data_IF_387418690056
#
_entry.id   IF_387418690056
#
_cell.length_a   1.000
_cell.length_b   1.000
_cell.length_c   1.000
_cell.angle_alpha   90.00
_cell.angle_beta   90.00
_cell.angle_gamma   90.00
#
_symmetry.space_group_name_H-M   'P 1'
#
loop_
_entity.id
_entity.type
_entity.pdbx_description
1 polymer ?
#
# COMPACT_ATOMS: atom_id res chain seq x y z
N UNK A 1 -16.17 -2.47 -17.50
CA UNK A 1 -15.38 -3.89 -17.49
C UNK A 1 -14.51 -3.98 -17.37
N UNK A 2 -13.82 -3.96 -16.65
CA UNK A 2 -11.93 -4.65 -16.39
C UNK A 2 -12.46 -5.96 -15.43
N UNK A 3 -12.70 -7.22 -15.79
CA UNK A 3 -12.67 -8.59 -15.09
C UNK A 3 -11.46 -8.91 -14.80
N UNK A 4 -11.38 -8.41 -13.33
CA UNK A 4 -9.85 -9.33 -12.82
C UNK A 4 -10.02 -10.39 -12.26
N UNK A 5 -10.16 -11.51 -13.46
CA UNK A 5 -9.88 -12.98 -12.89
C UNK A 5 -8.35 -12.88 -12.03
N UNK A 6 -8.34 -13.08 -10.85
CA UNK A 6 -7.07 -13.22 -10.05
C UNK A 6 -7.18 -14.71 -10.37
N UNK A 7 -5.89 -14.95 -10.82
CA UNK A 7 -5.44 -16.31 -10.94
C UNK A 7 -4.45 -16.73 -9.80
N UNK A 8 -3.65 -18.15 -9.69
CA UNK A 8 -3.19 -18.83 -8.83
C UNK A 8 -2.06 -17.93 -8.21
N UNK A 9 -1.76 -17.62 -7.42
CA UNK A 9 -0.56 -17.36 -6.62
C UNK A 9 0.99 -17.77 -7.44
N UNK A 10 1.59 -17.63 -7.74
CA UNK A 10 2.62 -18.01 -8.33
C UNK A 10 3.72 -18.77 -7.64
N UNK A 11 3.61 -19.40 -7.50
CA UNK A 11 4.73 -20.89 -7.13
C UNK A 11 6.08 -20.75 -7.58
N UNK A 12 6.76 -20.19 -6.73
CA UNK A 12 8.37 -20.70 -6.50
C UNK A 12 8.99 -20.87 -7.98
N UNK A 13 9.70 -20.04 -8.93
CA UNK A 13 10.54 -20.39 -9.85
C UNK A 13 11.78 -21.39 -9.52
N UNK A 14 11.79 -22.23 -9.05
CA UNK A 14 12.81 -23.51 -8.81
C UNK A 14 14.13 -22.53 -9.18
N UNK A 15 14.63 -21.84 -7.69
CA UNK A 15 16.03 -21.82 -7.97
C UNK A 15 16.84 -22.94 -8.28
N UNK A 16 17.59 -22.99 -9.32
CA UNK A 16 18.62 -23.87 -9.63
C UNK A 16 20.08 -23.67 -8.99
N UNK A 17 19.82 -24.08 -7.81
CA UNK A 17 20.85 -24.01 -6.92
C UNK A 17 21.89 -24.92 -7.77
N UNK A 18 23.09 -24.51 -8.23
CA UNK A 18 23.94 -25.26 -8.77
C UNK A 18 24.66 -25.40 -7.47
N UNK A 19 24.89 -26.56 -7.06
CA UNK A 19 24.89 -27.30 -5.85
C UNK A 19 26.72 -27.13 -5.49
N UNK A 20 27.42 -26.29 -4.91
CA UNK A 20 28.47 -26.17 -4.25
C UNK A 20 28.26 -26.46 -2.88
N UNK A 21 28.25 -27.67 -1.66
CA UNK A 21 28.12 -27.66 -0.77
C UNK A 21 30.17 -26.89 -0.12
N UNK A 22 29.90 -26.07 0.49
CA UNK A 22 31.22 -25.66 1.23
C UNK A 22 31.73 -26.04 2.17
N UNK A 23 33.14 -27.34 1.48
CA UNK A 23 33.91 -28.07 2.81
C UNK A 23 34.62 -27.26 3.16
N UNK A 24 35.38 -26.69 4.11
CA UNK A 24 36.16 -26.76 4.73
C UNK A 24 36.57 -25.04 5.08
N UNK A 25 37.19 -24.55 6.76
CA UNK A 25 36.95 -23.43 6.87
C UNK A 25 38.18 -22.38 6.61
N UNK A 26 38.04 -21.34 6.65
CA UNK A 26 39.67 -20.48 6.87
C UNK A 26 39.71 -19.17 6.82
N UNK A 27 39.70 -18.08 7.07
CA UNK A 27 40.10 -16.90 6.85
C UNK A 27 39.07 -16.08 6.12
N UNK A 28 38.32 -14.95 6.12
CA UNK A 28 38.61 -13.54 5.63
C UNK A 28 39.48 -13.12 5.80
N UNK A 29 40.03 -12.55 4.73
CA UNK A 29 39.51 -11.36 4.28
C UNK A 29 40.03 -11.03 2.42
N UNK A 30 39.09 -10.79 1.96
CA UNK A 30 38.87 -9.95 0.67
C UNK A 30 37.65 -9.15 0.83
N UNK A 31 38.22 -8.01 1.08
CA UNK A 31 37.91 -7.03 -0.05
C UNK A 31 38.05 -7.64 -1.34
N UNK A 32 36.62 -7.75 -2.38
CA UNK A 32 36.32 -8.30 -3.42
C UNK A 32 36.49 -6.65 -4.02
N UNK A 33 36.99 -5.62 -4.00
CA UNK A 33 37.40 -4.49 -4.92
C UNK A 33 37.38 -5.74 -6.35
N UNK A 34 36.42 -5.95 -7.19
CA UNK A 34 36.85 -5.66 -8.65
C UNK A 34 36.64 -4.37 -9.12
N UNK A 35 38.13 -4.70 -9.68
CA UNK A 35 39.04 -3.02 -10.18
C UNK A 35 38.55 -3.05 -11.38
N UNK A 36 36.96 -3.08 -11.59
CA UNK A 36 36.34 -2.43 -13.09
C UNK A 36 35.00 -2.32 -12.98
N UNK A 37 34.24 -2.65 -11.54
CA UNK A 37 32.96 -2.16 -11.82
C UNK A 37 32.62 -1.07 -10.21
N UNK A 38 32.50 -0.02 -10.83
CA UNK A 38 31.86 0.77 -9.34
C UNK A 38 30.32 0.03 -8.42
N UNK A 39 31.17 -0.53 -7.38
CA UNK A 39 29.64 -1.01 -6.90
C UNK A 39 28.16 -0.55 -6.82
N UNK A 40 27.97 0.60 -7.48
CA UNK A 40 26.40 1.33 -7.71
C UNK A 40 26.72 1.90 -9.06
N UNK A 41 26.20 1.10 -10.15
CA UNK A 41 25.80 0.78 -11.01
C UNK A 41 25.27 -0.30 -12.44
N UNK A 42 24.17 -0.20 -12.66
CA UNK A 42 23.64 -1.28 -13.59
C UNK A 42 23.83 -1.30 -14.37
N UNK A 43 24.69 -3.11 -15.62
CA UNK A 43 24.84 -2.85 -16.80
C UNK A 43 23.33 -3.73 -16.89
N UNK A 44 22.56 -2.87 -17.52
CA UNK A 44 21.57 -2.77 -18.33
C UNK A 44 20.96 -4.14 -18.39
N UNK A 45 20.24 -4.39 -17.21
CA UNK A 45 19.54 -5.34 -17.04
C UNK A 45 19.74 -6.87 -16.05
N UNK A 46 21.05 -6.96 -15.59
CA UNK A 46 21.77 -7.91 -15.05
C UNK A 46 21.36 -7.26 -13.27
N UNK A 47 21.11 -8.35 -12.72
CA UNK A 47 20.76 -8.30 -11.16
C UNK A 47 21.85 -7.83 -10.06
N UNK A 48 21.58 -6.70 -9.70
CA UNK A 48 22.50 -6.34 -8.62
C UNK A 48 22.18 -7.22 -7.33
N UNK A 49 23.16 -7.29 -6.91
CA UNK A 49 23.41 -8.10 -5.24
C UNK A 49 23.65 -7.27 -4.52
N UNK A 50 23.00 -6.47 -3.31
CA UNK A 50 23.56 -6.47 -2.09
C UNK A 50 24.22 -7.23 -1.13
N UNK A 51 24.49 -6.81 0.26
CA UNK A 51 25.56 -7.80 1.14
C UNK A 51 24.35 -8.13 2.35
N UNK A 52 25.12 -8.03 3.35
CA UNK A 52 24.40 -8.39 4.95
C UNK A 52 24.41 -7.22 5.84
N UNK A 53 25.44 -6.24 5.08
CA UNK A 53 25.82 -4.63 5.79
C UNK A 53 24.60 -3.90 5.15
N UNK A 54 24.78 -2.64 5.89
CA UNK A 54 24.24 -0.90 4.75
C UNK A 54 24.75 -1.24 3.83
N UNK A 55 23.97 -1.29 2.40
CA UNK A 55 24.36 -1.04 1.13
C UNK A 55 24.06 0.61 0.65
N UNK A 56 24.36 1.08 -0.43
CA UNK A 56 24.22 1.66 -1.35
C UNK A 56 24.24 1.68 -3.12
N UNK A 57 23.09 1.14 -3.18
CA UNK A 57 22.93 0.97 -4.68
C UNK A 57 22.30 1.92 -5.27
N UNK A 58 22.97 2.48 -6.72
CA UNK A 58 22.55 3.42 -7.46
C UNK A 58 21.95 2.83 -8.67
N UNK A 59 21.42 2.83 -9.37
CA UNK A 59 20.97 2.10 -10.75
C UNK A 59 21.12 3.30 -12.06
N UNK A 60 21.00 3.19 -13.14
CA UNK A 60 21.08 3.80 -14.29
C UNK A 60 19.65 4.32 -14.81
N UNK A 61 20.23 4.96 -16.23
CA UNK A 61 18.78 5.40 -16.84
C UNK A 61 18.11 4.47 -17.72
N UNK A 62 18.59 3.42 -17.58
CA UNK A 62 17.56 1.78 -18.18
C UNK A 62 17.02 0.91 -16.65
N UNK A 63 16.79 0.06 -17.33
CA UNK A 63 16.23 -1.21 -16.43
C UNK A 63 17.48 -1.75 -15.64
N UNK A 64 16.88 -1.66 -14.35
CA UNK A 64 17.51 -2.40 -13.20
C UNK A 64 16.56 -3.72 -12.79
N UNK A 65 17.90 -4.13 -11.75
CA UNK A 65 16.92 -5.32 -11.00
C UNK A 65 18.06 -5.23 -9.78
N UNK A 66 17.68 -4.81 -8.39
CA UNK A 66 18.13 -4.84 -7.34
C UNK A 66 17.70 -5.44 -5.97
N UNK A 67 18.47 -6.62 -5.53
CA UNK A 67 18.23 -7.46 -4.05
C UNK A 67 19.25 -6.67 -3.26
N UNK A 68 18.78 -6.22 -2.06
CA UNK A 68 19.60 -5.44 -1.25
C UNK A 68 20.37 -6.01 -0.65
N UNK A 69 19.27 -7.14 0.18
CA UNK A 69 19.98 -8.27 1.22
C UNK A 69 19.27 -8.24 2.50
N UNK A 70 20.22 -7.89 3.73
CA UNK A 70 19.87 -7.84 4.88
C UNK A 70 20.46 -6.51 5.35
N UNK A 71 20.28 -5.85 5.97
CA UNK A 71 20.97 -4.32 6.08
C UNK A 71 20.40 -3.30 6.13
N UNK A 72 20.39 -2.28 6.69
CA UNK A 72 19.56 -0.86 6.29
C UNK A 72 20.36 -0.04 4.77
N UNK A 73 19.59 -0.55 3.35
CA UNK A 73 19.83 -0.36 2.45
C UNK A 73 19.60 0.89 2.06
N UNK A 74 19.52 1.55 1.30
CA UNK A 74 19.30 2.65 -0.49
C UNK A 74 19.79 2.30 -1.49
N UNK A 75 18.31 2.36 -1.81
CA UNK A 75 18.15 2.00 -3.35
C UNK A 75 17.73 2.81 -4.26
N UNK A 76 18.61 3.38 -5.49
CA UNK A 76 17.92 3.94 -5.85
C UNK A 76 17.56 4.00 -7.84
N UNK A 77 16.48 3.62 -8.61
CA UNK A 77 16.26 2.85 -9.66
C UNK A 77 16.76 3.96 -10.52
N UNK A 78 16.45 5.25 -10.41
CA UNK A 78 16.81 6.37 -11.42
C UNK A 78 15.75 6.49 -12.62
N UNK A 79 15.88 5.74 -13.53
CA UNK A 79 15.19 5.81 -14.13
C UNK A 79 14.52 4.49 -15.37
N UNK A 80 13.78 4.21 -16.26
CA UNK A 80 13.74 3.07 -16.41
C UNK A 80 12.97 2.08 -15.88
N UNK A 81 11.47 1.61 -15.98
CA UNK A 81 11.33 0.63 -15.61
C UNK A 81 11.97 -0.58 -14.78
N UNK A 82 12.58 -0.01 -13.68
CA UNK A 82 13.08 -0.74 -12.30
C UNK A 82 12.47 -1.79 -11.42
N UNK A 83 13.00 -2.74 -11.11
CA UNK A 83 12.61 -3.50 -9.90
C UNK A 83 13.40 -3.88 -8.88
N UNK A 84 13.05 -3.30 -7.68
CA UNK A 84 13.79 -2.98 -6.37
C UNK A 84 13.25 -3.73 -5.34
N UNK A 85 14.08 -4.93 -4.68
CA UNK A 85 13.72 -5.42 -3.54
C UNK A 85 14.78 -5.17 -2.04
N UNK A 86 14.01 -4.62 -1.16
CA UNK A 86 14.82 -4.29 0.10
C UNK A 86 15.25 -5.55 0.93
N UNK A 87 14.41 -6.15 1.04
CA UNK A 87 14.32 -7.64 1.13
C UNK A 87 14.59 -7.98 2.90
N UNK A 88 14.94 -7.37 3.69
CA UNK A 88 15.27 -7.22 5.00
C UNK A 88 16.23 -6.47 6.02
N UNK A 89 15.75 -5.70 7.57
CA UNK A 89 15.78 -4.76 8.06
C UNK A 89 15.23 -3.50 7.26
N UNK A 90 15.72 -1.96 7.85
CA UNK A 90 14.97 -1.38 7.39
C UNK A 90 15.60 -0.59 6.41
N UNK A 91 14.65 -0.78 4.91
CA UNK A 91 15.56 0.10 3.87
C UNK A 91 14.77 1.19 3.33
N UNK A 92 15.46 1.66 2.47
CA UNK A 92 14.52 2.89 1.69
C UNK A 92 14.97 2.64 -0.12
N UNK A 93 13.52 2.48 -0.46
CA UNK A 93 13.76 1.98 -2.21
C UNK A 93 13.11 3.39 -2.84
N UNK A 94 13.80 3.78 -4.22
CA UNK A 94 13.49 5.07 -4.76
C UNK A 94 13.35 4.75 -6.21
N UNK A 95 12.19 4.77 -7.10
CA UNK A 95 12.11 4.12 -8.13
C UNK A 95 12.59 5.22 -9.13
N UNK A 96 12.18 6.89 -8.81
CA UNK A 96 12.27 7.70 -9.39
C UNK A 96 11.06 8.10 -10.95
N UNK A 97 11.93 7.28 -11.71
CA UNK A 97 10.66 7.67 -13.18
C UNK A 97 10.60 6.29 -14.17
N UNK A 98 9.57 6.31 -15.01
CA UNK A 98 9.18 5.32 -15.74
C UNK A 98 8.54 4.46 -14.52
N UNK A 99 7.63 3.73 -15.41
CA UNK A 99 6.62 2.36 -14.48
C UNK A 99 7.67 1.40 -13.48
N UNK A 100 7.67 1.92 -12.33
CA UNK A 100 9.02 0.80 -11.73
C UNK A 100 7.73 -0.23 -10.67
N UNK A 101 8.73 -1.15 -10.00
CA UNK A 101 8.42 -2.26 -9.38
C UNK A 101 9.02 -2.72 -7.55
N UNK A 102 8.53 -1.92 -6.53
CA UNK A 102 9.19 -1.51 -4.75
C UNK A 102 8.87 -2.36 -3.96
N UNK A 103 9.81 -3.41 -3.80
CA UNK A 103 9.19 -4.37 -2.76
C UNK A 103 9.88 -4.42 -1.51
N UNK A 104 9.62 -3.80 -0.40
CA UNK A 104 10.45 -3.76 0.93
C UNK A 104 10.32 -5.10 1.85
N UNK A 105 9.20 -6.02 1.72
CA UNK A 105 8.99 -7.60 1.72
C UNK A 105 8.86 -7.14 3.90
N UNK A 106 10.00 -7.24 4.33
CA UNK A 106 10.57 -7.33 6.25
C UNK A 106 10.52 -6.59 6.33
N UNK A 107 10.32 -6.45 7.58
CA UNK A 107 10.74 -4.79 8.58
C UNK A 107 10.18 -3.48 8.15
N UNK A 108 10.77 -2.57 8.67
CA UNK A 108 9.93 -1.28 8.57
C UNK A 108 10.70 -0.55 7.21
N UNK A 109 10.12 -0.23 6.09
CA UNK A 109 10.53 0.68 4.45
C UNK A 109 9.88 1.56 4.40
N UNK A 110 10.94 2.52 3.64
CA UNK A 110 10.13 3.54 3.00
C UNK A 110 10.13 3.39 1.21
N UNK A 111 9.24 3.38 0.44
CA UNK A 111 9.34 3.29 -0.88
C UNK A 111 8.26 4.47 -1.42
N UNK A 112 9.08 5.26 -2.13
CA UNK A 112 9.18 6.23 -3.49
C UNK A 112 8.42 6.20 -4.80
N UNK A 113 8.18 5.24 -5.16
CA UNK A 113 7.62 5.43 -6.65
C UNK A 113 8.00 6.57 -7.49
N UNK A 114 7.83 7.76 -7.85
CA UNK A 114 7.96 8.64 -8.40
C UNK A 114 7.56 9.15 -9.58
N UNK A 115 8.32 9.23 -10.87
CA UNK A 115 7.19 10.14 -11.84
C UNK A 115 6.87 7.75 -12.71
N UNK A 116 5.75 8.07 -13.08
CA UNK A 116 4.94 6.75 -13.84
C UNK A 116 4.37 5.70 -12.89
N UNK A 117 4.15 4.70 -14.04
CA UNK A 117 2.68 4.42 -12.91
C UNK A 117 3.16 3.45 -12.27
N UNK A 118 3.80 3.20 -11.18
CA UNK A 118 4.33 2.46 -10.06
C UNK A 118 3.49 1.18 -9.28
N UNK A 119 4.12 0.26 -8.81
CA UNK A 119 3.58 -0.78 -8.16
C UNK A 119 4.65 -0.91 -6.93
N UNK A 120 4.15 -0.38 -6.04
CA UNK A 120 4.90 -0.63 -4.46
C UNK A 120 3.99 -1.50 -3.51
N UNK A 121 4.74 -2.70 -2.86
CA UNK A 121 4.55 -3.45 -1.58
C UNK A 121 5.18 -2.87 -0.23
N UNK A 122 4.80 -2.93 0.22
CA UNK A 122 5.38 -2.75 1.70
C UNK A 122 5.95 -3.76 2.72
N UNK A 123 4.98 -4.76 2.48
CA UNK A 123 5.37 -6.00 3.09
C UNK A 123 5.18 -6.61 4.27
N UNK A 124 6.13 -6.12 5.51
CA UNK A 124 5.39 -7.02 6.58
C UNK A 124 6.30 -5.93 7.52
N UNK A 125 5.49 -5.82 8.81
CA UNK A 125 5.59 -4.52 9.82
C UNK A 125 5.06 -3.08 9.15
N UNK A 126 5.90 -2.20 9.63
CA UNK A 126 5.06 -0.74 9.33
C UNK A 126 5.92 -0.07 8.70
N UNK A 127 5.18 -0.01 7.16
CA UNK A 127 5.95 0.43 6.25
C UNK A 127 5.24 1.89 5.76
N UNK A 128 5.83 3.02 5.54
CA UNK A 128 5.61 4.05 4.63
C UNK A 128 5.79 3.80 3.12
N UNK A 129 4.92 4.13 2.03
CA UNK A 129 4.86 4.43 1.06
C UNK A 129 4.35 5.41 0.18
N UNK A 130 4.66 6.03 -0.88
CA UNK A 130 4.62 7.42 -1.76
C UNK A 130 4.49 6.80 -2.66
N UNK A 131 3.74 6.71 -3.42
CA UNK A 131 3.17 6.83 -5.02
C UNK A 131 3.89 8.14 -6.10
N UNK A 132 3.52 9.38 -5.58
CA UNK A 132 4.11 10.42 -6.13
C UNK A 132 3.38 10.60 -7.12
N UNK A 133 3.85 10.67 -8.82
CA UNK A 133 2.92 11.33 -9.94
C UNK A 133 2.43 10.57 -10.48
N UNK A 134 1.62 10.65 -11.38
CA UNK A 134 0.60 9.38 -11.84
C UNK A 134 -0.07 8.15 -11.16
N UNK A 135 -0.53 7.25 -12.06
CA UNK A 135 -1.25 6.25 -11.78
C UNK A 135 -0.78 4.95 -10.85
N UNK A 136 -1.26 5.09 -9.74
CA UNK A 136 0.25 3.95 -8.63
C UNK A 136 -0.92 3.02 -7.80
N UNK A 137 -0.44 2.17 -7.93
CA UNK A 137 -0.55 0.94 -6.84
C UNK A 137 0.04 0.60 -5.58
N UNK A 138 -0.56 0.84 -4.64
CA UNK A 138 0.38 0.62 -3.18
C UNK A 138 -0.34 -0.29 -2.54
N UNK A 139 0.46 -0.99 -2.04
CA UNK A 139 -0.37 -2.26 -1.04
C UNK A 139 0.43 -2.11 0.31
N UNK A 140 0.22 -1.82 1.64
CA UNK A 140 0.92 -2.15 2.41
C UNK A 140 0.90 -3.53 2.86
N UNK A 141 0.19 -4.39 3.13
CA UNK A 141 0.14 -5.98 3.56
C UNK A 141 -0.49 -6.02 4.95
N UNK A 142 0.85 -6.56 5.53
CA UNK A 142 0.62 -6.78 6.97
C UNK A 142 1.24 -5.82 7.95
N UNK A 143 0.77 -5.31 8.98
CA UNK A 143 1.29 -4.15 9.83
C UNK A 143 0.45 -2.65 9.57
N UNK A 144 0.86 -1.90 10.40
CA UNK A 144 0.22 -0.47 10.33
C UNK A 144 1.03 0.57 9.38
N UNK A 145 0.64 0.60 8.84
CA UNK A 145 1.05 1.48 6.94
C UNK A 145 0.26 2.61 7.02
N UNK A 146 1.09 3.51 6.52
CA UNK A 146 1.21 4.52 5.70
C UNK A 146 1.23 4.70 4.32
N UNK A 147 0.08 5.03 3.54
CA UNK A 147 0.42 5.07 2.08
C UNK A 147 -0.59 6.53 1.98
N UNK A 148 0.39 6.76 0.68
CA UNK A 148 -0.21 8.55 0.52
C UNK A 148 0.23 7.82 -1.44
N UNK A 149 -0.54 8.25 -2.24
CA UNK A 149 -1.29 8.22 -3.47
C UNK A 149 -0.46 9.64 -4.10
N UNK A 150 -0.56 10.97 -3.45
CA UNK A 150 -0.43 12.18 -4.14
C UNK A 150 -1.01 12.60 -5.40
N UNK A 151 -0.08 12.58 -6.12
CA UNK A 151 -0.44 13.37 -7.33
C UNK A 151 -0.70 12.23 -8.73
N UNK A 152 -2.19 11.67 -8.74
CA UNK A 152 -2.88 9.99 -9.54
C UNK A 152 -4.41 9.95 -9.34
N UNK A 153 -4.49 9.10 -10.50
CA UNK A 153 -5.77 8.31 -10.10
C UNK A 153 -5.15 6.86 -9.36
N UNK A 154 -5.03 7.31 -7.98
CA UNK A 154 -4.11 5.78 -7.74
C UNK A 154 -5.11 4.74 -6.99
N UNK A 155 -4.50 3.50 -6.54
CA UNK A 155 -5.41 2.30 -6.08
C UNK A 155 -4.56 2.19 -4.98
N UNK A 156 -5.16 2.19 -3.46
CA UNK A 156 -4.40 1.59 -2.12
C UNK A 156 -5.15 0.64 -1.75
N UNK A 157 -4.20 -0.07 -1.06
CA UNK A 157 -4.48 -1.06 -0.18
C UNK A 157 -4.06 -1.29 1.19
N UNK A 158 -4.54 -1.24 1.98
CA UNK A 158 -3.50 -1.31 3.68
C UNK A 158 -2.89 -2.16 4.12
N UNK A 159 -4.03 -3.33 3.82
CA UNK A 159 -4.41 -4.75 3.89
C UNK A 159 -4.72 -5.23 5.61
N UNK A 160 -3.77 -5.53 6.52
CA UNK A 160 -3.95 -6.21 7.60
C UNK A 160 -3.60 -4.93 8.84
N UNK A 161 -4.41 -4.42 10.02
CA UNK A 161 -4.27 -4.20 10.95
C UNK A 161 -4.39 -2.19 10.99
N UNK A 162 -3.57 -1.60 11.98
CA UNK A 162 -4.83 -0.26 11.54
C UNK A 162 -4.12 0.81 10.52
N UNK A 163 -4.48 1.13 9.79
CA UNK A 163 -3.63 1.52 8.14
C UNK A 163 -4.16 3.21 8.29
N UNK A 164 -3.16 3.83 7.69
CA UNK A 164 -3.34 5.19 7.34
C UNK A 164 -3.15 5.34 5.91
N UNK A 165 -4.72 5.92 5.53
CA UNK A 165 -4.19 6.18 3.40
C UNK A 165 -4.76 7.36 2.78
N UNK A 166 -4.15 7.57 2.48
CA UNK A 166 -4.21 9.14 1.95
C UNK A 166 -3.72 8.98 0.29
N UNK A 167 -5.28 9.07 -0.69
CA UNK A 167 -5.20 8.84 -2.11
C UNK A 167 -4.22 10.33 -2.32
N UNK A 168 -5.16 11.77 -2.22
CA UNK A 168 -3.93 13.15 -2.81
C UNK A 168 -5.06 13.64 -3.55
N UNK A 169 -4.10 13.74 -4.86
CA UNK A 169 -5.14 14.70 -5.72
C UNK A 169 -5.30 13.97 -7.29
N UNK A 170 -6.60 13.60 -7.60
CA UNK A 170 -7.09 12.70 -8.58
C UNK A 170 -8.29 11.83 -8.17
N UNK A 171 -8.40 10.89 -9.03
CA UNK A 171 -9.43 10.38 -8.66
C UNK A 171 -9.59 8.52 -7.80
N UNK A 172 -9.31 8.48 -7.02
CA UNK A 172 -9.30 7.43 -5.66
C UNK A 172 -9.56 6.40 -5.70
N UNK A 173 -9.02 5.30 -5.82
CA UNK A 173 -9.90 3.87 -4.75
C UNK A 173 -8.93 3.33 -4.04
N UNK A 174 -9.87 3.68 -2.57
CA UNK A 174 -8.98 3.43 -1.25
C UNK A 174 -9.99 2.45 -0.60
N UNK A 175 -9.12 1.03 0.00
CA UNK A 175 -9.29 -0.18 0.63
C UNK A 175 -8.83 -0.11 1.51
N UNK A 176 -8.89 0.30 2.49
CA UNK A 176 -8.71 -0.10 4.34
C UNK A 176 -8.32 -1.74 4.25
N UNK A 177 -9.21 -2.57 3.71
CA UNK A 177 -9.18 -3.80 3.84
C UNK A 177 -9.61 -4.18 5.18
N UNK A 178 -8.50 -4.54 6.46
CA UNK A 178 -9.36 -5.32 7.53
C UNK A 178 -9.02 -4.44 8.57
N UNK A 179 -10.04 -4.52 9.47
CA UNK A 179 -9.22 -3.70 11.39
C UNK A 179 -9.75 -2.24 10.79
N UNK A 180 -9.04 -1.79 11.55
CA UNK A 180 -9.51 -0.19 11.55
C UNK A 180 -8.57 1.08 10.64
N UNK A 181 -9.29 1.28 9.99
CA UNK A 181 -8.04 2.59 9.00
C UNK A 181 -8.60 3.97 8.57
N UNK A 182 -7.60 4.59 8.70
CA UNK A 182 -7.67 6.01 8.64
C UNK A 182 -8.05 6.49 6.54
N UNK A 183 -9.17 6.68 6.32
CA UNK A 183 -8.76 6.96 4.77
C UNK A 183 -9.73 8.79 4.36
N UNK A 184 -8.44 9.25 3.75
CA UNK A 184 -8.95 10.43 2.99
C UNK A 184 -8.63 10.13 1.56
N UNK A 185 -9.28 10.67 1.00
CA UNK A 185 -9.40 10.93 -0.64
C UNK A 185 -8.46 11.46 -1.08
N UNK A 186 -8.96 13.58 -0.68
CA UNK A 186 -7.98 14.42 -1.31
C UNK A 186 -8.96 15.07 -2.15
N UNK A 187 -8.14 15.44 -3.41
CA UNK A 187 -9.08 16.03 -4.24
C UNK A 187 -9.42 15.27 -5.61
N UNK A 188 -10.61 15.10 -5.84
CA UNK A 188 -11.07 14.18 -7.29
C UNK A 188 -12.72 13.42 -6.56
N UNK A 189 -12.75 12.39 -7.92
CA UNK A 189 -13.89 11.56 -7.20
C UNK A 189 -13.36 10.23 -6.71
N UNK A 190 -13.48 10.51 -5.42
CA UNK A 190 -12.93 9.30 -4.71
C UNK A 190 -13.93 7.87 -4.30
N UNK A 191 -13.63 7.02 -4.30
CA UNK A 191 -14.18 5.63 -4.22
C UNK A 191 -13.35 5.15 -3.04
N UNK A 192 -14.60 5.07 -1.62
CA UNK A 192 -14.05 4.42 -0.42
C UNK A 192 -14.78 2.91 -0.23
N UNK A 193 -13.83 1.69 -0.38
CA UNK A 193 -14.46 0.76 -0.78
C UNK A 193 -14.75 -0.02 0.84
N UNK A 194 -15.78 -0.42 0.99
CA UNK A 194 -15.79 -1.06 2.21
C UNK A 194 -16.84 -2.33 1.76
N UNK A 195 -16.68 -3.49 2.99
CA UNK A 195 -17.17 -4.80 3.06
C UNK A 195 -17.71 -5.16 4.24
N UNK A 196 -17.98 -6.20 4.19
CA UNK A 196 -17.51 -7.10 5.24
C UNK A 196 -16.49 -7.91 6.50
N UNK A 197 -15.83 -7.27 5.79
CA UNK A 197 -14.18 -7.67 6.03
C UNK A 197 -13.37 -6.17 6.44
N UNK A 198 -14.32 -4.88 6.07
CA UNK A 198 -13.78 -3.67 6.54
C UNK A 198 -14.60 -3.15 7.84
N UNK A 199 -13.56 -2.47 8.52
CA UNK A 199 -14.07 -2.30 9.86
C UNK A 199 -14.22 -3.15 10.95
N UNK A 200 -14.97 -2.74 12.17
CA UNK A 200 -15.17 -4.46 12.95
C UNK A 200 -16.57 -4.27 13.50
N UNK A 201 -16.43 -5.11 14.91
CA UNK A 201 -17.53 -4.98 15.90
C UNK A 201 -18.80 -3.79 16.24
N UNK A 202 -17.76 -2.78 16.50
CA UNK A 202 -18.38 -1.27 16.82
C UNK A 202 -17.49 -0.44 16.61
N UNK A 203 -17.90 0.42 17.03
CA UNK A 203 -17.90 1.95 16.24
C UNK A 203 -16.27 2.38 16.58
N UNK A 204 -15.87 1.95 17.23
CA UNK A 204 -14.23 2.26 17.54
C UNK A 204 -13.31 1.47 16.54
N UNK A 205 -13.96 0.06 16.50
CA UNK A 205 -13.11 -0.26 15.24
C UNK A 205 -13.57 -0.44 13.72
N UNK A 206 -14.62 0.66 13.39
CA UNK A 206 -15.14 1.08 12.15
C UNK A 206 -13.67 1.98 11.44
N UNK A 207 -14.12 1.58 10.17
CA UNK A 207 -12.86 2.53 9.02
C UNK A 207 -13.53 4.28 9.49
N UNK A 208 -12.65 5.19 9.42
CA UNK A 208 -12.69 6.51 9.41
C UNK A 208 -12.62 7.55 8.00
N UNK A 209 -13.60 7.75 7.72
CA UNK A 209 -13.60 8.26 6.28
C UNK A 209 -13.72 10.10 6.88
N UNK A 210 -12.08 10.56 6.86
CA UNK A 210 -12.29 12.32 7.12
C UNK A 210 -13.02 13.28 6.60
N UNK A 211 -12.61 12.65 4.57
CA UNK A 211 -12.59 14.29 4.09
C UNK A 211 -13.89 13.54 2.80
N UNK A 212 -14.50 13.08 3.50
CA UNK A 212 -15.53 12.33 2.41
C UNK A 212 -16.57 13.65 1.69
N UNK A 213 -16.68 13.90 0.48
CA UNK A 213 -16.96 15.44 -0.19
C UNK A 213 -17.99 15.24 -0.98
N UNK A 214 -19.19 15.39 -0.78
CA UNK A 214 -20.01 14.97 -2.06
C UNK A 214 -20.11 16.20 -2.83
N UNK A 215 -19.74 17.32 -3.08
CA UNK A 215 -19.32 18.22 -3.51
C UNK A 215 -18.54 17.95 -4.55
N UNK A 216 -17.55 17.21 -4.75
CA UNK A 216 -16.10 16.54 -5.42
C UNK A 216 -16.67 15.36 -6.01
N UNK A 217 -18.05 14.91 -5.68
CA UNK A 217 -18.90 13.16 -6.02
C UNK A 217 -18.17 11.99 -5.80
N UNK A 218 -17.63 11.99 -4.16
CA UNK A 218 -16.71 11.00 -3.91
C UNK A 218 -17.98 10.11 -3.82
N UNK A 219 -17.70 8.89 -3.66
CA UNK A 219 -18.69 7.30 -3.94
C UNK A 219 -18.14 6.10 -2.71
N UNK A 220 -18.78 5.49 -2.15
CA UNK A 220 -18.67 4.27 -1.24
C UNK A 220 -18.96 3.49 -2.39
N UNK A 221 -17.97 3.05 -1.95
CA UNK A 221 -17.80 1.28 -2.73
C UNK A 221 -18.54 -0.04 -1.88
N UNK A 222 -19.37 -0.44 -2.11
CA UNK A 222 -20.01 -1.55 -1.73
C UNK A 222 -19.57 -3.08 -2.02
N UNK A 223 -18.71 -3.88 -1.21
CA UNK A 223 -18.18 -5.39 -1.47
C UNK A 223 -18.68 -6.15 -1.04
N UNK A 224 -18.02 -7.58 -1.25
CA UNK A 224 -18.87 -8.74 -0.89
C UNK A 224 -20.65 -8.97 -1.07
N UNK A 225 -20.93 -8.47 -2.29
CA UNK A 225 -22.56 -8.00 -3.28
C UNK A 225 -23.17 -7.36 -1.76
N UNK A 226 -22.70 -6.77 -0.92
CA UNK A 226 -23.58 -5.05 -0.40
C UNK A 226 -24.20 -4.58 -1.31
N UNK A 227 -25.51 -4.25 -1.06
CA UNK A 227 -26.03 -3.08 -1.62
C UNK A 227 -26.49 -2.05 -0.83
N UNK A 228 -27.07 -0.70 -1.15
CA UNK A 228 -27.40 0.26 -0.46
C UNK A 228 -28.52 0.12 0.69
N UNK A 229 -29.40 -0.73 0.25
CA UNK A 229 -31.02 -1.66 0.66
C UNK A 229 -30.65 -2.43 2.09
N UNK A 230 -29.16 -3.00 1.83
CA UNK A 230 -28.61 -4.38 3.19
C UNK A 230 -28.01 -3.04 4.28
N UNK A 231 -27.75 -1.72 3.99
CA UNK A 231 -26.91 -0.83 4.62
C UNK A 231 -28.24 0.28 5.85
N UNK A 232 -27.67 0.47 6.93
CA UNK A 232 -28.31 1.30 8.14
C UNK A 232 -27.26 2.56 8.49
N UNK A 233 -27.80 3.59 8.14
CA UNK A 233 -27.11 4.99 8.82
C UNK A 233 -27.45 5.39 9.86
N UNK A 234 -26.79 5.77 11.07
CA UNK A 234 -26.81 6.10 11.98
C UNK A 234 -26.19 7.19 12.40
N UNK A 235 -26.51 8.36 13.14
CA UNK A 235 -26.18 9.80 13.16
C UNK A 235 -25.15 9.16 14.66
N UNK A 236 -23.86 9.75 14.17
CA UNK A 236 -23.17 9.12 15.91
C UNK A 236 -21.59 10.68 15.85
N UNK A 237 -21.49 10.65 17.05
CA UNK A 237 -20.61 11.61 17.63
C UNK A 237 -19.70 10.79 18.66
N UNK A 238 -18.51 11.03 18.25
CA UNK A 238 -17.34 10.05 19.16
C UNK A 238 -15.78 10.54 19.15
N UNK A 239 -15.21 10.26 19.78
CA UNK A 239 -13.75 10.54 19.85
C UNK A 239 -12.78 9.79 19.12
N UNK A 240 -12.21 10.72 17.83
CA UNK A 240 -10.87 10.08 17.09
C UNK A 240 -9.93 10.18 18.26
N UNK A 241 -8.97 9.53 17.40
CA UNK A 241 -7.68 9.04 18.01
C UNK A 241 -6.53 10.00 18.60
N UNK A 242 -7.08 11.45 18.05
CA UNK A 242 -6.57 12.77 18.57
C UNK A 242 -7.08 13.16 19.88
N UNK A 243 -8.33 12.35 20.02
CA UNK A 243 -9.63 13.29 21.13
C UNK A 243 -10.45 14.27 20.54
N UNK A 244 -10.44 14.87 19.33
CA UNK A 244 -10.82 15.66 18.65
C UNK A 244 -12.55 14.72 18.62
N UNK A 245 -13.60 15.50 18.53
CA UNK A 245 -15.07 14.91 18.73
C UNK A 245 -15.19 14.92 16.91
N UNK A 246 -15.46 14.07 16.59
CA UNK A 246 -15.85 13.05 15.07
C UNK A 246 -17.48 12.99 15.13
N UNK A 247 -17.81 13.64 14.45
CA UNK A 247 -19.46 13.70 14.43
C UNK A 247 -20.20 13.48 12.73
N UNK A 248 -20.60 12.50 12.31
CA UNK A 248 -21.00 12.18 11.49
C UNK A 248 -21.92 11.12 10.96
N UNK A 249 -21.65 10.01 10.08
CA UNK A 249 -22.32 9.03 9.60
C UNK A 249 -21.64 7.82 9.84
N UNK A 250 -22.20 6.59 10.50
CA UNK A 250 -22.32 5.25 10.98
C UNK A 250 -22.73 4.88 9.54
N UNK A 251 -21.92 3.71 9.06
CA UNK A 251 -22.80 3.00 8.01
C UNK A 251 -22.22 1.65 8.44
N UNK A 252 -23.26 0.65 8.56
CA UNK A 252 -23.28 -0.78 9.45
C UNK A 252 -24.50 -1.84 8.65
N UNK A 253 -24.24 -2.74 8.75
CA UNK A 253 -25.27 -4.03 8.83
C UNK A 253 -25.61 -4.72 9.78
N UNK A 254 -27.29 -4.80 10.10
CA UNK A 254 -28.04 -5.29 11.38
C UNK A 254 -27.90 -6.56 10.89
N UNK A 255 -26.69 -7.83 11.75
CA UNK A 255 -26.43 -9.24 11.65
C UNK A 255 -27.61 -9.66 13.08
N UNK A 256 -28.67 -10.21 12.80
CA UNK A 256 -29.86 -10.61 13.88
C UNK A 256 -28.41 -11.58 14.57
N UNK A 257 -28.97 -10.83 15.75
CA UNK A 257 -27.97 -11.12 17.20
C UNK A 257 -26.70 -10.65 17.68
N UNK A 258 -26.37 -9.88 17.17
CA UNK A 258 -24.86 -9.49 17.83
C UNK A 258 -24.92 -7.46 17.40
N UNK A 259 -24.06 -6.89 17.68
CA UNK A 259 -24.30 -5.08 17.79
C UNK A 259 -23.70 -4.94 15.96
N UNK A 260 -24.28 -5.58 15.34
CA UNK A 260 -23.79 -5.63 13.80
C UNK A 260 -22.65 -4.76 13.74
N UNK A 261 -22.10 -5.28 12.72
CA UNK A 261 -20.57 -4.36 12.01
C UNK A 261 -20.29 -3.63 11.55
N UNK A 262 -19.78 -2.15 11.95
CA UNK A 262 -19.29 -1.26 11.63
C UNK A 262 -18.50 -1.25 10.41
N UNK A 263 -19.18 -0.94 9.30
CA UNK A 263 -17.92 -0.74 8.28
C UNK A 263 -17.07 0.61 8.13
N UNK A 264 -18.16 1.55 8.07
CA UNK A 264 -16.69 2.91 8.51
C UNK A 264 -17.82 4.10 8.93
N UNK A 265 -17.49 5.14 9.35
CA UNK A 265 -17.67 6.25 9.55
C UNK A 265 -17.20 7.65 8.54
N UNK A 266 -18.54 8.26 8.16
CA UNK A 266 -18.09 9.54 7.55
C UNK A 266 -17.99 10.44 8.74
N UNK A 267 -16.75 11.46 9.02
CA UNK A 267 -16.89 12.34 9.06
C UNK A 267 -17.32 13.78 8.42
N UNK A 268 -18.42 14.76 9.58
CA UNK A 268 -18.83 15.77 8.68
C UNK A 268 -20.28 15.40 7.73
N UNK A 269 -20.56 14.02 7.61
CA UNK A 269 -21.62 13.99 6.77
C UNK A 269 -22.62 13.34 7.86
N UNK A 270 -24.10 13.85 7.19
CA UNK A 270 -25.08 13.28 8.20
C UNK A 270 -25.64 12.54 7.35
N UNK A 271 -26.81 11.55 8.32
CA UNK A 271 -27.62 10.27 7.32
C UNK A 271 -28.49 11.19 6.09
N UNK A 272 -28.87 12.00 6.46
CA UNK A 272 -29.84 12.73 5.55
C UNK A 272 -29.42 13.44 4.15
N UNK A 273 -27.77 13.56 4.10
CA UNK A 273 -27.30 14.07 2.96
C UNK A 273 -26.96 12.90 2.03
N UNK A 274 -26.78 11.95 2.71
CA UNK A 274 -26.64 10.40 1.66
C UNK A 274 -27.58 9.68 0.98
N UNK A 275 -27.43 9.39 -0.21
CA UNK A 275 -28.20 8.45 -0.38
C UNK A 275 -27.86 7.26 -1.38
N UNK A 276 -29.03 6.85 -1.81
CA UNK A 276 -28.26 4.92 -2.76
C UNK A 276 -27.41 5.48 -4.00
N UNK A 277 -27.59 6.70 -4.37
CA UNK A 277 -26.30 7.74 -5.74
C UNK A 277 -25.17 7.43 -5.12
N UNK A 278 -24.79 7.49 -4.01
CA UNK A 278 -23.16 8.22 -3.27
C UNK A 278 -23.11 6.69 -3.09
N UNK A 279 -23.53 5.42 -3.47
CA UNK A 279 -22.82 4.13 -3.38
C UNK A 279 -22.81 3.68 -4.74
N UNK A 280 -21.53 2.67 -4.68
CA UNK A 280 -21.31 2.02 -6.22
C UNK A 280 -21.23 0.21 -5.50
N UNK A 281 -22.00 -0.34 -6.49
CA UNK A 281 -21.79 -1.82 -6.43
C UNK A 281 -20.66 -2.40 -7.55
N UNK A 282 -20.16 -3.35 -7.01
CA UNK A 282 -19.26 -4.17 -7.89
C UNK A 282 -19.48 -5.50 -8.08
#
# INVERSE_FOLDING_TARGET
MVSATFGPVFEDPTIIIGGNTPTGGGTSPGNGTNPDLNPGSSLDGNPVLGTDEDDTLDGTAGRDYFFAGDGRDSVLGSGGADTLYGEGDNDTLLGEGDDDQLLGNRDQDVLFGGEGDDTLWGGKNVDDLFGNEDEDLLLGNLGNDSLAGNEGDDCLFGGKEDDFLDGGDGNDSIYGDRDRDILTGGLGEDVFFIGLSTGGLNADEADFILDFNLDEEDRIGLLDGLRFGDLELEEIVIEDFNGETLSGTAIRIDEIGDDGDYLAILDGITPAEISGSDFVTI
#
